data_IF_284170290777
#
_entry.id   IF_284170290777
#
_cell.length_a   1.000
_cell.length_b   1.000
_cell.length_c   1.000
_cell.angle_alpha   90.00
_cell.angle_beta   90.00
_cell.angle_gamma   90.00
#
_symmetry.space_group_name_H-M   'P 1'
#
loop_
_entity.id
_entity.type
_entity.pdbx_description
1 polymer ?
#
# COMPACT_ATOMS: atom_id res chain seq x y z
N UNK A 1 -3.62 -2.18 7.27
CA UNK A 1 -3.38 -2.04 5.75
C UNK A 1 -2.03 -2.18 5.16
N UNK A 2 -2.10 -3.26 4.20
CA UNK A 2 -0.75 -3.41 3.46
C UNK A 2 0.07 -2.03 3.23
N UNK A 3 1.06 -2.39 2.27
CA UNK A 3 1.57 -1.08 1.09
C UNK A 3 1.56 -1.91 -0.07
N UNK A 4 1.59 -1.31 -1.44
CA UNK A 4 1.05 -1.55 -2.61
C UNK A 4 1.99 -2.74 -3.03
N UNK A 5 2.74 -3.07 -2.84
CA UNK A 5 3.79 -4.23 -3.20
C UNK A 5 3.25 -5.60 -3.01
N UNK A 6 2.81 -5.72 -1.49
CA UNK A 6 2.15 -6.66 -0.76
C UNK A 6 0.85 -7.33 -1.08
N UNK A 7 0.19 -5.67 -1.41
CA UNK A 7 -1.45 -5.96 -2.02
C UNK A 7 -1.10 -6.78 -3.50
N UNK A 8 -0.38 -6.00 -4.55
CA UNK A 8 0.08 -6.83 -5.57
C UNK A 8 0.48 -8.28 -5.81
N UNK A 9 1.40 -8.34 -5.15
CA UNK A 9 1.46 -9.90 -4.68
C UNK A 9 0.65 -10.67 -4.09
N UNK A 10 0.01 -10.34 -3.49
CA UNK A 10 -1.36 -11.22 -2.88
C UNK A 10 -2.34 -11.15 -3.85
N UNK A 11 -2.57 -10.28 -4.67
CA UNK A 11 -3.74 -10.33 -5.92
C UNK A 11 -2.82 -11.26 -6.50
N UNK A 12 -1.73 -11.77 -7.36
CA UNK A 12 -1.29 -12.33 -8.49
C UNK A 12 -1.65 -13.33 -8.06
N UNK A 13 -0.68 -14.35 -6.40
CA UNK A 13 -1.49 -15.45 -5.98
C UNK A 13 -2.96 -15.94 -5.97
N UNK A 14 -3.74 -14.71 -5.98
CA UNK A 14 -4.72 -15.18 -5.49
C UNK A 14 -5.67 -15.63 -7.03
N UNK A 15 -5.06 -14.48 -8.04
CA UNK A 15 -6.27 -14.87 -9.33
C UNK A 15 -5.77 -15.99 -9.94
N UNK A 16 -4.89 -17.09 -9.72
CA UNK A 16 -4.54 -18.70 -9.76
C UNK A 16 -6.04 -19.27 -9.58
N UNK A 17 -6.31 -18.83 -8.79
CA UNK A 17 -8.15 -19.19 -8.26
C UNK A 17 -9.31 -18.56 -8.70
N UNK A 18 -8.81 -17.73 -10.07
CA UNK A 18 -10.16 -17.12 -10.35
C UNK A 18 -9.48 -16.87 -12.03
N UNK A 19 -9.48 -17.29 -12.65
CA UNK A 19 -9.06 -17.60 -13.92
C UNK A 19 -10.44 -16.71 -14.50
N UNK A 20 -11.35 -16.43 -14.41
CA UNK A 20 -12.14 -15.91 -15.39
C UNK A 20 -11.74 -14.04 -15.10
N UNK A 21 -11.01 -13.62 -14.17
CA UNK A 21 -10.59 -12.35 -14.18
C UNK A 21 -9.67 -11.85 -14.75
N UNK A 22 -10.05 -10.95 -15.56
CA UNK A 22 -8.63 -10.11 -16.01
C UNK A 22 -7.77 -9.90 -15.23
N UNK A 23 -6.50 -9.96 -15.12
CA UNK A 23 -5.06 -10.13 -14.28
C UNK A 23 -4.92 -8.18 -14.27
N UNK A 24 -5.06 -7.47 -15.42
CA UNK A 24 -4.32 -6.19 -15.42
C UNK A 24 -5.77 -5.53 -14.59
N UNK A 25 -6.93 -5.86 -14.61
CA UNK A 25 -7.91 -5.06 -14.15
C UNK A 25 -8.24 -4.80 -12.62
N UNK A 26 -8.15 -6.32 -12.10
CA UNK A 26 -7.83 -6.91 -10.90
C UNK A 26 -6.74 -6.32 -10.04
N UNK A 27 -5.65 -6.51 -10.94
CA UNK A 27 -4.36 -5.83 -10.11
C UNK A 27 -4.42 -3.88 -9.52
N UNK A 28 -5.17 -3.60 -10.92
CA UNK A 28 -5.49 -2.08 -11.14
C UNK A 28 -6.32 -1.70 -9.74
N UNK A 29 -7.82 -2.57 -10.06
CA UNK A 29 -8.37 -2.70 -8.85
C UNK A 29 -8.08 -2.77 -7.47
N UNK A 30 -6.86 -3.38 -7.15
CA UNK A 30 -6.72 -3.57 -5.89
C UNK A 30 -5.71 -2.74 -5.66
N UNK A 31 -5.01 -2.10 -6.33
CA UNK A 31 -4.19 -0.67 -6.21
C UNK A 31 -5.09 0.96 -5.96
N UNK A 32 -6.27 0.77 -6.93
CA UNK A 32 -7.14 1.82 -7.11
C UNK A 32 -7.65 2.09 -5.21
N UNK A 33 -8.15 1.60 -4.39
CA UNK A 33 -8.45 2.29 -3.00
C UNK A 33 -7.52 3.30 -1.87
N UNK A 34 -6.46 2.95 -2.65
CA UNK A 34 -5.21 3.64 -2.52
C UNK A 34 -5.14 5.10 -2.24
N UNK A 35 -5.63 5.59 -3.81
CA UNK A 35 -6.08 6.62 -4.39
C UNK A 35 -6.33 7.99 -3.25
N UNK A 36 -6.79 7.29 -2.14
CA UNK A 36 -7.67 8.10 -1.31
C UNK A 36 -6.42 8.95 -0.80
N UNK A 37 -4.91 8.79 -0.48
CA UNK A 37 -3.90 9.25 -0.55
C UNK A 37 -3.80 11.00 -0.83
N UNK A 38 -4.10 10.72 -2.06
CA UNK A 38 -4.45 12.05 -2.80
C UNK A 38 -5.03 13.10 -2.03
N UNK A 39 -6.42 12.90 -1.85
CA UNK A 39 -7.81 13.46 -0.82
C UNK A 39 -8.39 13.84 -2.15
N UNK A 40 -8.71 13.11 -3.38
CA UNK A 40 -9.83 13.24 -3.41
C UNK A 40 -11.07 12.60 -3.51
N UNK A 41 -10.83 11.52 -2.64
CA UNK A 41 -11.91 10.56 -1.80
C UNK A 41 -11.71 10.20 -0.84
N UNK A 42 -13.11 9.66 -0.14
CA UNK A 42 -13.23 9.07 1.30
C UNK A 42 -12.67 7.43 1.21
N UNK A 43 -12.22 7.27 2.06
CA UNK A 43 -12.07 5.73 2.62
C UNK A 43 -13.20 4.85 2.09
N UNK A 44 -14.67 5.38 2.85
CA UNK A 44 -15.64 4.21 2.70
C UNK A 44 -16.36 3.99 1.51
N UNK A 45 -15.76 5.31 0.43
CA UNK A 45 -15.84 5.10 -0.88
C UNK A 45 -15.53 3.65 -1.58
N UNK A 46 -14.45 3.62 -1.28
CA UNK A 46 -13.38 3.02 -1.57
C UNK A 46 -13.25 1.52 -0.69
N UNK A 47 -13.54 1.51 0.35
CA UNK A 47 -13.01 0.04 1.40
C UNK A 47 -14.53 -0.84 1.65
N UNK A 48 -15.30 -1.34 0.36
CA UNK A 48 -16.31 -2.13 1.46
C UNK A 48 -15.55 -3.22 2.71
N UNK A 49 -16.39 -3.08 3.82
CA UNK A 49 -16.09 -3.65 5.00
C UNK A 49 -16.58 -5.28 4.75
N UNK A 50 -16.42 -6.23 5.72
CA UNK A 50 -16.33 -7.74 5.66
C UNK A 50 -16.60 -8.24 4.59
N UNK A 51 -15.74 -8.06 3.17
CA UNK A 51 -15.83 -9.11 2.21
C UNK A 51 -15.24 -9.74 2.51
N UNK A 52 -16.32 -11.20 1.67
CA UNK A 52 -15.05 -12.52 1.97
C UNK A 52 -14.54 -12.89 0.14
N UNK A 53 -13.53 -13.71 0.04
CA UNK A 53 -13.35 -14.54 -0.49
C UNK A 53 -14.10 -14.86 -1.90
N UNK A 54 -15.54 -15.56 -0.98
CA UNK A 54 -16.39 -15.72 -2.39
C UNK A 54 -17.24 -14.74 -2.74
N UNK A 55 -17.19 -13.28 -2.18
CA UNK A 55 -17.89 -12.08 -2.85
C UNK A 55 -16.71 -11.90 -3.82
N UNK A 56 -15.72 -11.68 -3.81
CA UNK A 56 -14.58 -11.61 -4.41
C UNK A 56 -14.69 -12.31 -5.72
N UNK A 57 -14.82 -13.52 -5.76
CA UNK A 57 -15.38 -14.57 -6.89
C UNK A 57 -16.44 -14.14 -7.46
N UNK A 58 -17.68 -13.94 -7.04
CA UNK A 58 -18.83 -14.09 -7.52
C UNK A 58 -18.89 -12.39 -7.90
N UNK A 59 -17.88 -10.91 -7.82
CA UNK A 59 -17.94 -9.93 -8.57
C UNK A 59 -17.65 -10.33 -9.76
N UNK A 60 -18.19 -9.56 -10.88
CA UNK A 60 -18.47 -9.59 -12.29
C UNK A 60 -17.45 -9.10 -12.99
N UNK A 61 -17.25 -7.86 -12.27
CA UNK A 61 -16.37 -6.90 -12.68
C UNK A 61 -14.98 -7.16 -11.83
N UNK A 62 -13.70 -7.62 -12.86
CA UNK A 62 -12.15 -7.99 -12.72
C UNK A 62 -11.80 -6.76 -11.75
N UNK A 63 -12.16 -5.48 -12.24
CA UNK A 63 -11.52 -3.74 -11.10
C UNK A 63 -12.48 -4.02 -9.87
N UNK A 64 -13.72 -4.25 -9.69
CA UNK A 64 -14.37 -4.07 -8.35
C UNK A 64 -13.86 -5.12 -7.60
N UNK A 65 -13.67 -6.31 -7.96
CA UNK A 65 -13.16 -8.17 -6.88
C UNK A 65 -12.03 -7.50 -7.01
N UNK A 66 -11.06 -6.75 -7.73
CA UNK A 66 -9.81 -5.93 -7.00
C UNK A 66 -9.97 -5.46 -6.06
N UNK A 67 -10.82 -4.14 -5.50
CA UNK A 67 -11.34 -3.42 -4.52
C UNK A 67 -11.36 -4.03 -3.44
N UNK A 68 -12.70 -5.16 -3.64
CA UNK A 68 -13.14 -6.03 -2.65
C UNK A 68 -11.95 -6.70 -2.51
N UNK A 69 -10.84 -7.40 -2.81
CA UNK A 69 -9.87 -8.22 -2.78
C UNK A 69 -8.57 -7.24 -1.73
N UNK A 70 -8.59 -5.77 -1.97
CA UNK A 70 -7.67 -4.82 -1.29
C UNK A 70 -8.30 -4.41 0.41
N UNK A 71 -9.53 -4.37 0.46
CA UNK A 71 -10.06 -4.51 1.50
C UNK A 71 -10.05 -5.35 2.78
N UNK A 72 -10.30 -7.13 1.53
CA UNK A 72 -10.10 -8.19 2.65
C UNK A 72 -8.67 -8.31 3.09
N UNK A 73 -7.42 -8.20 2.53
CA UNK A 73 -6.05 -8.21 2.31
C UNK A 73 -6.22 -7.10 3.81
N UNK A 74 -6.47 -5.68 3.48
CA UNK A 74 -6.54 -4.77 4.70
C UNK A 74 -7.00 -5.44 6.40
N UNK A 75 -8.29 -6.34 5.88
CA UNK A 75 -8.74 -6.19 7.41
C UNK A 75 -8.06 -7.82 8.01
N UNK A 76 -7.95 -8.41 6.68
CA UNK A 76 -6.94 -10.06 7.74
C UNK A 76 -6.00 -9.54 8.28
N UNK A 77 -4.86 -8.83 7.07
CA UNK A 77 -3.42 -8.09 7.72
C UNK A 77 -3.99 -7.37 9.47
N UNK A 78 -4.73 -7.06 9.50
CA UNK A 78 -4.36 -6.17 10.54
C UNK A 78 -5.24 -6.83 11.75
N UNK A 79 -6.17 -7.83 11.42
CA UNK A 79 -6.39 -9.20 12.30
C UNK A 79 -5.18 -10.18 12.56
N UNK A 80 -4.32 -10.22 11.86
CA UNK A 80 -3.08 -11.36 12.03
C UNK A 80 -1.95 -10.14 12.59
N UNK A 81 -1.95 -8.65 12.24
CA UNK A 81 -1.13 -8.02 13.29
C UNK A 81 -1.68 -7.79 14.39
N UNK A 82 -2.54 -7.96 15.31
CA UNK A 82 -3.34 -7.85 16.61
C UNK A 82 -2.90 -9.34 17.08
N UNK A 83 -3.60 -10.03 16.82
CA UNK A 83 -3.03 -11.91 17.32
C UNK A 83 -1.97 -11.86 17.42
N UNK A 84 -0.89 -11.37 16.59
CA UNK A 84 0.43 -11.73 17.08
C UNK A 84 1.23 -10.74 17.73
N UNK A 85 0.35 -9.73 18.51
CA UNK A 85 1.18 -8.87 19.35
C UNK A 85 2.39 -7.79 18.78
N UNK A 86 2.64 -7.75 17.15
CA UNK A 86 3.06 -7.56 16.61
C UNK A 86 3.24 -5.76 16.90
N UNK A 87 2.10 -4.95 16.86
CA UNK A 87 1.89 -3.80 17.33
C UNK A 87 2.84 -3.09 19.07
N UNK A 88 2.69 -4.43 20.10
CA UNK A 88 4.01 -4.54 21.25
C UNK A 88 4.99 -4.12 21.02
N UNK A 89 5.43 -5.04 20.00
CA UNK A 89 7.16 -5.26 19.48
C UNK A 89 7.15 -3.92 18.80
N UNK A 90 6.83 -3.27 18.09
CA UNK A 90 6.90 -2.12 17.56
C UNK A 90 5.62 -1.01 17.64
N UNK A 91 5.73 0.37 18.95
CA UNK A 91 4.70 1.22 19.15
C UNK A 91 3.92 1.53 18.46
N UNK A 92 2.65 1.14 18.12
CA UNK A 92 1.80 2.32 17.36
C UNK A 92 1.53 3.64 17.14
N UNK A 93 2.82 4.02 15.89
CA UNK A 93 2.38 5.25 15.81
C UNK A 93 2.61 5.59 14.17
N UNK A 94 2.13 6.62 13.81
CA UNK A 94 1.99 7.02 12.06
C UNK A 94 3.06 6.59 11.34
N UNK A 95 4.71 6.95 11.93
CA UNK A 95 5.71 6.68 11.26
C UNK A 95 5.90 5.09 11.23
N UNK A 96 5.56 4.20 12.51
CA UNK A 96 5.82 3.26 13.47
C UNK A 96 4.82 2.28 11.86
N UNK A 97 3.83 2.19 11.83
CA UNK A 97 2.85 1.26 11.24
C UNK A 97 3.60 1.61 9.60
N UNK A 98 3.95 3.44 9.07
CA UNK A 98 4.28 3.29 7.94
C UNK A 98 5.71 2.79 7.86
N UNK A 99 6.83 2.61 8.71
CA UNK A 99 7.87 1.81 8.27
C UNK A 99 7.81 -0.22 8.44
N UNK A 100 6.55 -0.39 9.24
CA UNK A 100 6.41 -1.70 9.33
C UNK A 100 5.79 -1.91 7.60
N UNK A 101 5.10 -1.62 7.04
CA UNK A 101 4.37 -1.92 6.21
C UNK A 101 5.41 -1.51 4.84
N UNK A 102 6.50 -0.35 4.53
CA UNK A 102 7.09 -0.83 3.24
C UNK A 102 8.20 -2.17 4.43
N UNK A 103 8.49 -2.06 5.03
CA UNK A 103 9.52 -3.42 5.37
C UNK A 103 8.85 -4.72 4.73
N UNK A 104 7.81 -4.96 5.14
CA UNK A 104 6.91 -6.18 4.29
C UNK A 104 7.28 -5.84 3.00
N UNK A 105 6.83 -4.67 2.55
CA UNK A 105 7.39 -4.48 0.64
C UNK A 105 8.77 -4.76 0.43
N UNK A 106 10.10 -4.54 1.28
CA UNK A 106 11.20 -4.98 1.43
C UNK A 106 11.51 -6.09 1.28
N UNK A 107 10.64 -7.05 2.15
CA UNK A 107 10.93 -8.46 2.11
C UNK A 107 10.32 -9.07 1.43
N UNK A 108 9.22 -8.98 0.99
CA UNK A 108 8.42 -9.25 -0.02
C UNK A 108 8.54 -8.98 -1.52
N UNK A 109 9.29 -7.88 -2.34
CA UNK A 109 9.59 -7.55 -3.50
C UNK A 109 10.52 -8.95 -4.14
N UNK A 110 11.49 -9.40 -3.70
CA UNK A 110 11.93 -11.01 -4.11
C UNK A 110 11.35 -11.82 -4.65
N UNK A 111 10.19 -11.47 -4.08
CA UNK A 111 8.84 -12.73 -4.67
C UNK A 111 8.76 -12.32 -5.81
N UNK A 112 8.22 -10.94 -6.38
CA UNK A 112 7.78 -10.48 -7.54
C UNK A 112 8.78 -10.23 -8.54
N UNK A 113 8.48 -11.52 -9.51
CA UNK A 113 9.32 -11.45 -10.54
C UNK A 113 9.11 -10.72 -11.83
N UNK A 114 7.46 -10.51 -11.47
CA UNK A 114 7.19 -9.33 -13.08
C UNK A 114 6.99 -8.11 -12.66
N UNK A 115 7.53 -7.44 -11.87
CA UNK A 115 7.68 -5.95 -10.88
C UNK A 115 7.52 -4.94 -12.40
N UNK A 116 8.26 -4.96 -13.24
CA UNK A 116 8.14 -4.37 -14.48
C UNK A 116 6.53 -4.26 -15.29
N UNK A 117 6.25 -5.47 -15.25
CA UNK A 117 4.64 -6.24 -16.38
C UNK A 117 3.53 -5.35 -15.32
N UNK A 118 3.70 -5.53 -14.07
CA UNK A 118 2.89 -4.78 -13.34
C UNK A 118 2.90 -3.41 -13.04
N UNK A 119 3.65 -3.06 -13.17
CA UNK A 119 4.21 -1.40 -13.06
C UNK A 119 3.52 -0.57 -14.37
N UNK A 120 3.57 -1.59 -15.51
CA UNK A 120 3.16 -0.97 -16.79
C UNK A 120 1.59 -0.84 -17.10
N UNK A 121 0.90 -1.63 -16.33
CA UNK A 121 -0.38 -2.15 -16.05
C UNK A 121 -1.14 -0.59 -15.80
N UNK A 122 -0.42 0.22 -15.04
CA UNK A 122 -0.63 1.52 -14.50
C UNK A 122 -0.81 2.41 -15.77
N UNK A 123 -0.41 2.25 -16.83
CA UNK A 123 -0.25 2.90 -17.98
C UNK A 123 -1.66 3.17 -18.85
N UNK A 124 -2.94 2.35 -18.36
CA UNK A 124 -3.97 2.25 -18.29
C UNK A 124 -4.55 3.09 -17.57
N UNK A 125 -6.16 3.54 -18.06
CA UNK A 125 -7.00 3.79 -16.98
C UNK A 125 -8.26 3.31 -17.53
N UNK A 126 -9.02 2.81 -16.14
CA UNK A 126 -9.97 2.29 -16.77
C UNK A 126 -11.05 2.81 -16.67
N UNK A 127 -12.17 2.54 -17.70
CA UNK A 127 -13.75 2.94 -17.06
C UNK A 127 -14.20 3.43 -15.79
N UNK A 128 -14.10 2.41 -15.22
CA UNK A 128 -14.41 2.12 -14.00
C UNK A 128 -14.13 3.13 -12.91
N UNK A 129 -12.84 3.51 -13.06
CA UNK A 129 -11.51 4.18 -11.98
C UNK A 129 -12.58 5.54 -12.38
N UNK A 130 -13.14 5.83 -12.82
CA UNK A 130 -13.49 7.10 -13.87
C UNK A 130 -15.04 7.90 -12.92
N UNK A 131 -15.62 6.11 -12.72
CA UNK A 131 -17.01 6.28 -11.78
C UNK A 131 -16.59 6.91 -10.78
N UNK A 132 -15.39 6.73 -10.28
CA UNK A 132 -15.28 7.35 -8.82
C UNK A 132 -14.71 8.57 -8.76
N UNK A 133 -13.36 9.12 -9.33
CA UNK A 133 -12.87 9.96 -9.47
C UNK A 133 -12.66 10.45 -10.87
N UNK A 134 -12.11 12.10 -11.07
CA UNK A 134 -11.79 12.49 -12.42
C UNK A 134 -10.40 11.81 -13.05
N UNK A 135 -9.79 11.65 -13.80
CA UNK A 135 -8.99 10.94 -14.67
C UNK A 135 -7.69 12.02 -14.00
N UNK A 136 -7.12 13.34 -13.63
CA UNK A 136 -6.56 13.64 -13.22
C UNK A 136 -5.91 13.12 -12.18
N UNK A 137 -6.80 12.65 -11.22
CA UNK A 137 -5.97 11.96 -10.41
C UNK A 137 -5.81 10.73 -10.48
N UNK A 138 -6.73 9.79 -11.07
CA UNK A 138 -6.17 8.21 -11.53
C UNK A 138 -4.60 8.68 -11.97
N UNK A 139 -4.28 9.47 -13.34
CA UNK A 139 -3.15 9.64 -13.61
C UNK A 139 -1.88 9.97 -12.77
N UNK A 140 -2.54 11.06 -11.51
CA UNK A 140 -1.45 11.11 -10.60
C UNK A 140 -1.11 10.30 -10.26
N UNK A 141 -1.99 9.27 -9.57
CA UNK A 141 -2.04 8.09 -8.57
C UNK A 141 -1.26 6.89 -9.12
N UNK A 142 -1.51 6.57 -10.67
CA UNK A 142 -1.17 5.48 -11.65
C UNK A 142 0.32 5.76 -12.22
N UNK A 143 1.01 7.13 -11.94
CA UNK A 143 2.45 7.76 -12.32
C UNK A 143 2.70 7.36 -10.97
N UNK A 144 2.12 7.61 -9.92
CA UNK A 144 3.23 7.51 -8.57
C UNK A 144 3.40 5.68 -8.27
N UNK A 145 2.72 4.90 -8.19
CA UNK A 145 2.51 3.61 -8.47
C UNK A 145 3.55 3.11 -9.19
N UNK A 146 3.59 3.17 -10.85
CA UNK A 146 4.39 2.92 -11.67
C UNK A 146 5.87 3.53 -10.88
N UNK A 147 6.03 4.52 -10.58
CA UNK A 147 7.35 4.74 -10.88
C UNK A 147 8.08 4.32 -9.04
N UNK A 148 6.65 3.94 -8.16
CA UNK A 148 7.16 3.20 -6.98
C UNK A 148 7.69 1.79 -7.47
N UNK A 149 6.99 1.14 -8.01
CA UNK A 149 7.29 -0.16 -8.64
C UNK A 149 8.69 -0.12 -9.06
N UNK A 150 8.73 0.62 -10.41
CA UNK A 150 10.33 0.35 -11.21
C UNK A 150 11.22 1.34 -10.63
N UNK A 151 11.17 2.03 -9.30
CA UNK A 151 12.56 1.55 -9.00
C UNK A 151 12.08 1.69 -7.05
N UNK A 152 11.62 0.73 -7.16
CA UNK A 152 11.66 0.17 -5.87
C UNK A 152 12.98 -0.18 -4.93
N UNK A 153 14.18 -0.31 -5.50
CA UNK A 153 15.22 -0.16 -5.16
C UNK A 153 15.89 0.61 -4.33
N UNK A 154 15.37 1.59 -5.09
CA UNK A 154 15.68 3.64 -4.87
C UNK A 154 14.92 3.60 -3.53
N UNK A 155 15.88 3.51 -2.65
CA UNK A 155 15.12 4.40 -1.08
C UNK A 155 14.66 5.60 -1.04
N UNK A 156 15.18 6.50 -2.00
CA UNK A 156 14.65 7.98 -1.68
C UNK A 156 13.66 7.74 -2.68
N UNK A 157 12.99 6.98 -3.57
CA UNK A 157 11.78 6.78 -4.57
C UNK A 157 10.63 6.36 -3.34
N UNK A 158 11.43 5.08 -2.63
CA UNK A 158 10.12 4.66 -1.40
C UNK A 158 9.58 6.01 -0.85
N UNK A 159 11.10 6.74 0.07
CA UNK A 159 10.30 7.31 0.40
C UNK A 159 9.40 8.73 -0.32
N UNK A 160 9.81 8.49 -1.07
CA UNK A 160 9.10 9.94 -2.02
C UNK A 160 8.09 9.47 -1.93
N UNK A 161 7.68 8.08 -2.25
CA UNK A 161 6.17 7.60 -2.35
C UNK A 161 5.58 7.60 -0.78
N UNK A 162 6.11 7.53 0.10
CA UNK A 162 5.58 7.38 1.58
C UNK A 162 5.25 8.75 1.80
N UNK A 163 5.56 9.69 1.70
CA UNK A 163 5.79 11.28 1.67
C UNK A 163 4.27 11.90 1.18
N UNK A 164 3.99 10.68 0.01
CA UNK A 164 2.71 11.05 -0.80
C UNK A 164 1.46 10.56 -0.16
N UNK A 165 1.62 9.38 0.57
CA UNK A 165 0.48 8.71 0.90
C UNK A 165 0.71 9.52 2.64
N UNK A 166 1.60 9.43 2.96
CA UNK A 166 1.20 10.14 4.18
C UNK A 166 0.77 11.77 4.62
N UNK A 167 0.78 12.94 3.26
CA UNK A 167 0.84 14.06 3.04
C UNK A 167 -0.28 14.65 4.03
N UNK A 168 -1.46 13.67 4.25
CA UNK A 168 -2.57 13.94 4.84
C UNK A 168 -2.66 13.28 6.29
N UNK A 169 -1.09 12.46 6.89
CA UNK A 169 -1.30 12.27 8.21
C UNK A 169 0.13 12.73 8.40
N UNK A 170 0.94 13.70 8.25
CA UNK A 170 1.87 14.66 8.37
C UNK A 170 1.47 16.12 8.55
N UNK A 171 -0.10 16.54 8.41
CA UNK A 171 -0.70 17.46 8.57
C UNK A 171 -0.70 18.14 10.05
N UNK A 172 0.43 17.20 10.77
CA UNK A 172 0.57 17.30 12.51
C UNK A 172 1.86 18.84 12.83
N UNK A 173 2.04 19.26 11.59
CA UNK A 173 2.65 20.44 11.84
C UNK A 173 1.43 21.78 10.93
N UNK A 174 0.57 22.49 11.25
CA UNK A 174 -0.09 23.41 10.56
C UNK A 174 0.46 23.86 9.31
N UNK A 175 0.03 23.87 8.19
CA UNK A 175 0.18 24.97 7.30
C UNK A 175 0.28 26.41 7.82
N UNK A 176 -0.37 26.85 8.55
CA UNK A 176 0.30 28.29 9.08
C UNK A 176 1.61 28.51 9.79
N UNK A 177 2.45 27.26 10.48
CA UNK A 177 3.80 27.00 10.94
C UNK A 177 4.58 27.08 10.21
N UNK A 178 3.75 26.30 8.81
CA UNK A 178 5.23 26.59 7.78
C UNK A 178 5.16 27.74 6.69
N UNK A 179 4.35 28.37 6.93
CA UNK A 179 4.42 29.82 6.22
C UNK A 179 5.05 30.72 6.56
N UNK A 180 5.56 30.44 8.05
CA UNK A 180 6.99 31.03 8.88
C UNK A 180 8.20 30.51 8.64
N UNK A 181 8.22 29.24 8.32
CA UNK A 181 9.78 28.31 9.10
C UNK A 181 9.93 28.76 7.13
N UNK A 182 12.03 29.42 7.10
CA UNK A 182 12.40 29.23 5.79
C UNK A 182 12.15 28.00 5.07
N UNK A 183 12.49 27.81 3.84
CA UNK A 183 12.46 26.82 3.29
C UNK A 183 13.70 25.72 3.30
N UNK A 184 14.61 26.22 4.20
CA UNK A 184 15.63 25.48 4.82
C UNK A 184 15.58 24.75 6.11
N UNK A 185 14.90 25.50 6.90
CA UNK A 185 14.22 24.68 8.51
C UNK A 185 13.12 23.43 7.88
N UNK A 186 12.38 23.84 6.86
CA UNK A 186 11.47 22.51 6.25
C UNK A 186 12.31 21.62 5.80
N UNK A 187 13.38 21.90 5.00
CA UNK A 187 14.15 20.72 4.75
C UNK A 187 14.95 19.85 5.92
N UNK A 188 15.62 20.71 6.82
CA UNK A 188 16.22 19.93 7.89
C UNK A 188 14.81 18.87 8.72
N UNK A 189 13.85 19.33 8.48
CA UNK A 189 12.59 18.44 9.53
C UNK A 189 12.62 17.40 8.63
N UNK A 190 12.17 17.79 7.34
CA UNK A 190 11.96 15.99 6.41
C UNK A 190 13.46 15.04 6.69
N UNK A 191 14.51 16.13 6.78
CA UNK A 191 15.60 15.37 6.79
C UNK A 191 15.69 14.40 8.30
N UNK A 192 15.38 14.94 9.24
CA UNK A 192 15.71 14.39 10.63
C UNK A 192 14.26 13.51 10.26
N UNK A 193 13.27 13.72 9.75
CA UNK A 193 11.52 12.47 9.27
C UNK A 193 12.38 11.30 9.04
N UNK A 194 13.03 11.65 7.89
CA UNK A 194 13.47 10.76 6.77
C UNK A 194 14.93 9.90 7.85
N UNK A 195 15.33 10.27 8.30
CA UNK A 195 16.45 9.09 9.23
C UNK A 195 15.81 8.30 10.55
N UNK A 196 15.06 9.28 10.42
CA UNK A 196 13.95 8.71 11.75
C UNK A 196 13.26 7.15 11.08
N UNK A 197 12.47 6.83 10.10
CA UNK A 197 11.49 6.65 9.33
C UNK A 197 12.86 5.27 8.96
N UNK A 198 13.92 5.63 7.93
CA UNK A 198 15.26 4.78 7.91
C UNK A 198 15.24 4.00 8.91
N UNK A 199 15.97 4.60 10.04
CA UNK A 199 16.76 4.02 11.24
C UNK A 199 15.24 2.76 11.73
N UNK A 200 13.87 3.49 11.52
CA UNK A 200 12.85 2.01 12.48
C UNK A 200 12.81 0.77 11.14
N UNK A 201 12.84 1.11 9.88
CA UNK A 201 13.00 0.42 8.81
C UNK A 201 14.02 -0.84 9.02
N UNK A 202 15.50 -0.39 9.14
CA UNK A 202 16.40 -0.92 9.38
C UNK A 202 16.23 -1.84 10.66
N UNK A 203 15.96 -1.39 11.85
CA UNK A 203 14.98 -1.85 13.12
C UNK A 203 13.79 -2.92 12.94
N UNK A 204 13.28 -2.85 12.73
CA UNK A 204 12.18 -3.99 11.94
C UNK A 204 12.83 -4.79 10.94
N UNK A 205 13.71 -4.32 9.73
CA UNK A 205 14.55 -5.31 9.16
C UNK A 205 15.50 -6.27 10.04
N UNK A 206 15.85 -5.91 10.80
CA UNK A 206 16.72 -6.22 12.13
C UNK A 206 16.39 -7.75 12.88
N UNK A 207 14.79 -7.68 12.65
CA UNK A 207 14.20 -8.32 13.87
C UNK A 207 13.85 -9.45 13.07
N UNK A 208 14.42 -10.95 13.63
CA UNK A 208 13.66 -12.15 12.50
C UNK A 208 12.76 -12.58 13.30
N UNK A 209 12.00 -12.21 14.54
CA UNK A 209 10.67 -12.20 14.96
C UNK A 209 9.87 -11.64 13.92
N UNK A 210 10.17 -10.90 13.82
CA UNK A 210 9.00 -9.65 12.65
C UNK A 210 9.35 -9.82 11.36
N UNK A 211 10.31 -10.77 10.92
CA UNK A 211 10.32 -11.49 9.29
C UNK A 211 9.75 -12.56 9.48
N UNK A 212 9.54 -13.78 10.61
CA UNK A 212 9.37 -14.72 10.42
C UNK A 212 7.60 -14.63 10.68
N UNK A 213 7.46 -13.58 11.23
CA UNK A 213 5.28 -13.35 11.79
C UNK A 213 5.19 -13.14 10.27
N UNK A 214 5.59 -12.09 9.07
CA UNK A 214 5.60 -11.32 7.80
C UNK A 214 5.72 -12.29 7.05
N UNK A 215 6.37 -13.42 7.00
CA UNK A 215 6.90 -14.57 5.90
C UNK A 215 5.89 -15.68 5.91
N UNK A 216 5.40 -15.50 7.53
CA UNK A 216 4.27 -17.00 7.96
C UNK A 216 2.58 -16.18 7.26
N UNK A 217 2.51 -14.63 7.56
CA UNK A 217 1.63 -14.22 7.22
C UNK A 217 0.85 -14.16 5.85
N UNK A 218 2.18 -13.70 4.68
CA UNK A 218 2.18 -14.14 3.52
C UNK A 218 1.92 -15.62 2.71
N UNK A 219 2.55 -16.23 3.73
CA UNK A 219 2.63 -18.03 3.46
C UNK A 219 1.19 -18.42 3.38
N UNK A 220 0.59 -17.82 4.82
CA UNK A 220 -0.49 -18.25 4.87
C UNK A 220 -1.58 -17.90 4.62
N UNK A 221 -1.39 -16.81 3.92
CA UNK A 221 -3.37 -15.59 3.47
C UNK A 221 -4.01 -16.88 2.96
N UNK A 222 -3.66 -17.49 1.87
CA UNK A 222 -4.69 -18.15 1.36
C UNK A 222 -5.79 -19.45 2.18
N UNK A 223 -5.21 -19.67 3.80
CA UNK A 223 -5.48 -20.27 4.56
C UNK A 223 -6.56 -19.62 5.31
N UNK A 224 -6.03 -18.26 5.55
CA UNK A 224 -6.71 -17.21 6.15
C UNK A 224 -7.85 -16.86 5.66
N UNK A 225 -8.05 -16.61 4.36
CA UNK A 225 -9.63 -16.08 3.63
C UNK A 225 -10.39 -16.89 3.27
#
# INVERSE_FOLDING_TARGET
MAAPLAHILLAVQILQTMPDKDEKAFIIGTSFPDIRYLGCISRDKTHIKNVTLDDIKKEKSSFKAGMMFHALVDEVREKYMNEHEIYKIFPRSKLGDAALKFNEDLLLFPQLNDLDKYAYYFDSILFEELEFIKSEYVKTWHKALKKYLLNFNDIKNRFKFLKRCAKRRFDIVEKSFFNNLKRSALLKVNQILYNKVEKLIEKVHSSEKIKALVEDFYNSFNRLV
#
